data_IF_130222403113
#
_entry.id   IF_130222403113
#
_cell.length_a   1.000
_cell.length_b   1.000
_cell.length_c   1.000
_cell.angle_alpha   90.00
_cell.angle_beta   90.00
_cell.angle_gamma   90.00
#
_symmetry.space_group_name_H-M   'P 1'
#
loop_
_entity.id
_entity.type
_entity.pdbx_description
1 polymer ?
#
# COMPACT_ATOMS: atom_id res chain seq x y z
N UNK A 1 24.47 16.60 9.33
CA UNK A 1 24.01 15.54 8.26
C UNK A 1 22.34 15.54 8.56
N UNK A 2 21.70 15.99 7.26
CA UNK A 2 20.24 16.68 7.21
C UNK A 2 19.78 14.56 6.71
N UNK A 3 19.64 13.96 7.19
CA UNK A 3 18.64 13.07 7.18
C UNK A 3 17.30 12.94 7.49
N UNK A 4 16.68 14.05 8.04
CA UNK A 4 15.68 14.69 8.89
C UNK A 4 14.31 14.41 7.63
N UNK A 5 14.31 14.43 6.54
CA UNK A 5 13.31 14.03 5.59
C UNK A 5 12.73 12.80 5.48
N UNK A 6 13.63 11.83 5.18
CA UNK A 6 13.11 10.49 4.83
C UNK A 6 12.36 10.05 6.52
N UNK A 7 11.39 9.81 6.23
CA UNK A 7 10.65 8.83 7.05
C UNK A 7 10.61 7.50 8.19
N UNK A 8 11.20 6.90 7.17
CA UNK A 8 11.39 5.35 7.48
C UNK A 8 10.20 4.85 8.26
N UNK A 9 8.89 4.84 7.57
CA UNK A 9 8.12 4.30 8.36
C UNK A 9 8.11 2.98 8.66
N UNK A 10 7.61 2.58 9.89
CA UNK A 10 7.60 1.19 10.38
C UNK A 10 6.22 0.12 10.03
N UNK A 11 6.41 -0.57 9.06
CA UNK A 11 5.21 -1.43 8.47
C UNK A 11 5.23 -3.28 9.30
N UNK A 12 3.75 -3.19 9.59
CA UNK A 12 3.63 -4.29 10.28
C UNK A 12 3.24 -5.80 9.78
N UNK A 13 3.59 -5.47 8.70
CA UNK A 13 3.95 -6.63 7.42
C UNK A 13 5.35 -8.06 7.74
N UNK A 14 4.79 -9.36 8.17
CA UNK A 14 5.39 -9.88 8.03
C UNK A 14 5.70 -10.48 6.37
N UNK A 15 6.73 -10.40 5.69
CA UNK A 15 7.07 -10.43 4.21
C UNK A 15 7.44 -12.07 4.13
N UNK A 16 7.86 -12.73 5.17
CA UNK A 16 8.22 -13.92 5.13
C UNK A 16 6.88 -15.16 5.24
N UNK A 17 6.89 -15.36 4.09
CA UNK A 17 5.87 -16.68 3.81
C UNK A 17 5.83 -17.60 4.07
N UNK A 18 5.13 -18.75 4.32
CA UNK A 18 5.68 -20.28 4.89
C UNK A 18 5.18 -20.81 3.63
N UNK A 19 4.66 -20.40 2.20
CA UNK A 19 4.34 -21.31 1.21
C UNK A 19 3.16 -21.69 1.03
N UNK A 20 2.44 -21.89 2.28
CA UNK A 20 2.02 -23.02 2.37
C UNK A 20 0.51 -22.54 2.39
N UNK A 21 -0.13 -21.21 2.10
CA UNK A 21 -1.33 -20.89 1.91
C UNK A 21 -2.37 -21.15 1.04
N UNK A 22 -3.20 -21.32 1.30
CA UNK A 22 -4.66 -21.75 0.46
C UNK A 22 -5.93 -20.92 1.03
N UNK A 23 -6.74 -20.48 -0.47
CA UNK A 23 -7.42 -20.07 -0.38
C UNK A 23 -7.69 -19.10 -1.57
N UNK A 24 -8.93 -18.33 -1.77
CA UNK A 24 -9.01 -16.53 -2.62
C UNK A 24 -8.84 -15.75 -1.45
N UNK A 25 -7.67 -14.57 -2.03
CA UNK A 25 -7.46 -13.55 -1.41
C UNK A 25 -7.62 -12.49 -2.25
N UNK A 26 -8.10 -11.36 -1.97
CA UNK A 26 -8.11 -10.17 -2.70
C UNK A 26 -7.11 -9.20 -2.78
N UNK A 27 -7.21 -8.08 -3.48
CA UNK A 27 -6.08 -7.34 -3.19
C UNK A 27 -6.94 -6.15 -3.76
N UNK A 28 -6.54 -5.06 -3.73
CA UNK A 28 -7.16 -3.86 -3.68
C UNK A 28 -5.91 -3.03 -3.92
N UNK A 29 -5.06 -2.08 -5.00
CA UNK A 29 -3.90 -1.37 -5.33
C UNK A 29 -4.58 -0.22 -6.04
N UNK A 30 -4.20 0.67 -4.89
CA UNK A 30 -4.56 2.47 -5.49
C UNK A 30 -3.94 3.16 -4.73
N UNK A 31 -3.11 3.35 -6.11
CA UNK A 31 -1.84 4.41 -6.31
C UNK A 31 -1.75 5.60 -7.33
N UNK A 32 -2.54 6.02 -8.14
CA UNK A 32 -2.44 7.08 -8.76
C UNK A 32 -3.73 7.04 -9.68
N UNK A 33 -4.64 7.52 -10.84
CA UNK A 33 -5.63 7.87 -11.60
C UNK A 33 -6.51 6.30 -11.76
N UNK A 34 -5.79 5.67 -11.59
CA UNK A 34 -6.52 4.40 -11.62
C UNK A 34 -6.29 3.53 -10.11
N UNK A 35 -7.27 2.86 -10.08
CA UNK A 35 -7.05 1.24 -9.10
C UNK A 35 -7.46 0.15 -9.78
N UNK A 36 -6.64 -0.68 -9.15
CA UNK A 36 -6.59 -2.17 -9.76
C UNK A 36 -7.18 -3.29 -8.61
N UNK A 37 -8.58 -3.56 -8.95
CA UNK A 37 -9.05 -4.95 -7.99
C UNK A 37 -8.44 -5.83 -8.72
N UNK A 38 -7.99 -7.22 -7.49
CA UNK A 38 -7.68 -8.54 -7.95
C UNK A 38 -7.84 -9.55 -6.61
N UNK A 39 -8.50 -10.76 -7.65
CA UNK A 39 -8.09 -11.93 -6.37
C UNK A 39 -7.03 -13.01 -7.15
N UNK A 40 -6.93 -13.45 -6.27
CA UNK A 40 -5.83 -14.28 -6.22
C UNK A 40 -5.78 -16.04 -5.62
N UNK A 41 -6.30 -17.37 -6.51
CA UNK A 41 -6.27 -18.06 -5.21
C UNK A 41 -4.90 -19.27 -4.83
N UNK A 42 -4.79 -19.32 -4.17
CA UNK A 42 -3.51 -19.80 -3.40
C UNK A 42 -3.89 -21.46 -3.13
N UNK A 43 -2.83 -22.47 -3.90
CA UNK A 43 -3.17 -23.87 -3.77
C UNK A 43 -2.44 -24.51 -3.38
N UNK A 44 -1.43 -24.05 -2.07
CA UNK A 44 0.00 -24.30 -1.13
C UNK A 44 0.69 -24.80 -1.90
N UNK A 45 2.26 -25.38 -1.05
CA UNK A 45 3.44 -25.71 -1.38
C UNK A 45 3.09 -26.18 -2.98
N UNK A 46 2.50 -27.00 -3.42
CA UNK A 46 2.78 -27.74 -4.99
C UNK A 46 2.27 -26.91 -6.03
N UNK A 47 1.36 -26.21 -6.01
CA UNK A 47 0.93 -25.12 -6.74
C UNK A 47 0.91 -24.04 -6.58
N UNK A 48 1.56 -23.01 -5.50
CA UNK A 48 1.36 -21.66 -5.50
C UNK A 48 0.08 -20.78 -5.81
N UNK A 49 0.15 -20.75 -7.00
CA UNK A 49 -0.95 -19.70 -7.41
C UNK A 49 -1.80 -20.52 -8.82
N UNK A 50 -2.82 -20.29 -8.07
CA UNK A 50 -4.11 -21.39 -9.47
C UNK A 50 -4.45 -20.69 -10.27
N UNK A 51 -5.03 -19.31 -9.70
CA UNK A 51 -5.74 -18.27 -10.90
C UNK A 51 -5.88 -16.80 -10.15
N UNK A 52 -5.58 -16.49 -10.91
CA UNK A 52 -5.54 -14.82 -10.75
C UNK A 52 -6.37 -14.18 -11.93
N UNK A 53 -6.91 -13.05 -11.14
CA UNK A 53 -7.63 -12.22 -11.93
C UNK A 53 -7.41 -10.76 -11.68
N UNK A 54 -7.90 -9.69 -12.41
CA UNK A 54 -7.69 -8.67 -12.06
C UNK A 54 -8.38 -8.08 -12.96
N UNK A 55 -8.86 -6.44 -12.19
CA UNK A 55 -9.77 -5.42 -13.35
C UNK A 55 -8.70 -4.20 -12.86
N UNK A 56 -8.49 -3.27 -13.59
CA UNK A 56 -8.02 -1.77 -13.42
C UNK A 56 -9.40 -1.35 -14.06
N UNK A 57 -9.58 0.19 -12.61
CA UNK A 57 -10.39 0.81 -12.79
C UNK A 57 -10.41 2.43 -12.80
N UNK A 58 -10.52 3.41 -13.84
CA UNK A 58 -10.18 4.75 -13.81
C UNK A 58 -11.14 5.15 -13.00
N UNK A 59 -10.31 5.97 -12.08
CA UNK A 59 -10.85 7.11 -10.90
C UNK A 59 -11.59 8.03 -11.80
N UNK A 60 -12.45 8.59 -11.80
CA UNK A 60 -13.09 10.20 -12.22
C UNK A 60 -12.52 10.65 -11.93
N UNK A 61 -12.19 12.20 -12.58
CA UNK A 61 -11.44 12.84 -11.51
C UNK A 61 -11.55 13.67 -10.73
N UNK A 62 -12.86 14.25 -10.57
CA UNK A 62 -13.62 14.51 -10.12
C UNK A 62 -13.37 14.24 -8.15
N UNK A 63 -13.36 12.44 -8.28
CA UNK A 63 -13.68 12.07 -6.97
C UNK A 63 -11.98 11.80 -6.26
N UNK A 64 -11.46 12.64 -7.48
CA UNK A 64 -9.64 12.92 -6.73
C UNK A 64 -9.91 14.18 -6.04
N UNK A 65 -10.55 14.91 -6.16
CA UNK A 65 -10.53 16.02 -5.33
C UNK A 65 -12.07 16.21 -4.59
N UNK A 66 -12.97 15.28 -4.31
CA UNK A 66 -14.13 15.29 -3.86
C UNK A 66 -13.72 14.87 -2.53
N UNK A 67 -15.23 13.94 -2.46
CA UNK A 67 -15.04 13.63 -0.29
C UNK A 67 -14.25 12.06 -0.50
N UNK A 68 -13.81 12.14 1.08
CA UNK A 68 -13.44 11.12 0.93
C UNK A 68 -14.41 9.60 0.98
N UNK A 69 -15.55 9.53 1.26
CA UNK A 69 -16.79 9.44 1.25
C UNK A 69 -17.24 8.93 -0.18
N UNK A 70 -17.01 9.32 -1.49
CA UNK A 70 -17.27 9.90 -2.29
C UNK A 70 -16.07 8.63 -3.25
N UNK A 71 -14.90 8.90 -3.16
CA UNK A 71 -14.16 8.10 -3.54
C UNK A 71 -13.87 6.58 -2.88
N UNK A 72 -14.29 6.32 -1.65
CA UNK A 72 -13.95 4.86 -0.81
C UNK A 72 -15.58 4.56 -1.44
N UNK A 73 -16.59 4.81 -1.61
CA UNK A 73 -18.00 4.11 -2.11
C UNK A 73 -18.11 3.94 -3.50
N UNK A 74 -17.32 4.72 -4.37
CA UNK A 74 -17.09 4.28 -5.86
C UNK A 74 -15.92 3.28 -5.83
N UNK A 75 -14.94 3.15 -4.73
CA UNK A 75 -13.85 1.95 -4.95
C UNK A 75 -14.64 0.45 -4.58
N UNK A 76 -15.58 0.72 -3.30
CA UNK A 76 -16.78 -0.53 -2.38
C UNK A 76 -17.20 -0.78 -3.67
N UNK A 77 -17.99 0.26 -4.42
CA UNK A 77 -18.94 -0.26 -5.95
C UNK A 77 -18.18 -1.06 -6.88
N UNK A 78 -17.09 -0.64 -7.21
CA UNK A 78 -15.97 -1.42 -8.25
C UNK A 78 -15.96 -2.99 -7.26
N UNK A 79 -15.46 -2.59 -5.92
CA UNK A 79 -15.40 -4.47 -5.22
C UNK A 79 -16.56 -5.86 -5.66
N UNK A 80 -17.91 -4.44 -5.18
CA UNK A 80 -19.22 -5.21 -5.18
C UNK A 80 -19.30 -5.80 -6.46
N UNK A 81 -19.03 -5.10 -7.65
CA UNK A 81 -18.82 -6.09 -8.99
C UNK A 81 -17.97 -6.86 -9.29
N UNK A 82 -16.99 -7.03 -8.97
CA UNK A 82 -15.55 -7.42 -9.17
C UNK A 82 -15.63 -9.32 -8.32
N UNK A 83 -16.47 -8.84 -7.31
CA UNK A 83 -17.36 -10.22 -6.47
C UNK A 83 -18.38 -10.63 -6.68
N UNK A 84 -19.37 -10.05 -7.37
CA UNK A 84 -20.63 -10.68 -8.02
C UNK A 84 -20.21 -11.38 -9.46
N UNK A 85 -18.79 -10.83 -10.09
CA UNK A 85 -18.31 -11.55 -10.84
C UNK A 85 -17.56 -13.42 -10.86
N UNK A 86 -17.45 -13.43 -9.26
CA UNK A 86 -16.80 -14.50 -8.78
C UNK A 86 -18.01 -15.97 -9.36
N UNK A 87 -19.12 -15.57 -9.64
CA UNK A 87 -20.15 -16.57 -9.23
C UNK A 87 -20.26 -17.68 -8.24
N UNK A 88 -20.60 -18.78 -8.47
CA UNK A 88 -20.58 -19.62 -7.42
C UNK A 88 -19.71 -20.54 -6.99
N UNK A 89 -18.75 -19.92 -6.53
CA UNK A 89 -17.27 -20.17 -5.53
C UNK A 89 -16.71 -21.18 -4.73
N UNK A 90 -17.20 -22.22 -4.85
CA UNK A 90 -17.21 -23.04 -3.49
C UNK A 90 -15.84 -22.90 -2.42
N UNK A 91 -14.80 -22.16 -3.19
CA UNK A 91 -13.66 -22.22 -2.45
C UNK A 91 -13.29 -21.12 -0.93
N UNK A 92 -14.37 -20.48 -0.93
CA UNK A 92 -14.49 -19.17 0.02
C UNK A 92 -15.38 -20.25 1.52
N UNK A 93 -16.26 -21.44 1.18
CA UNK A 93 -16.65 -22.28 2.24
C UNK A 93 -16.93 -21.21 3.48
N UNK A 94 -18.02 -20.59 2.87
CA UNK A 94 -18.32 -19.66 4.02
C UNK A 94 -17.47 -18.85 5.18
N UNK A 95 -16.17 -18.66 4.60
CA UNK A 95 -15.80 -17.97 5.21
C UNK A 95 -15.53 -16.50 4.34
N UNK A 96 -15.32 -15.29 5.19
CA UNK A 96 -15.23 -14.00 4.71
C UNK A 96 -14.19 -13.74 3.61
N UNK A 97 -14.36 -12.76 2.76
CA UNK A 97 -13.55 -12.58 1.85
C UNK A 97 -12.57 -11.86 2.89
N UNK A 98 -11.22 -11.95 2.36
CA UNK A 98 -9.87 -11.15 3.47
C UNK A 98 -8.87 -10.38 1.57
N UNK A 99 -8.83 -8.55 2.33
CA UNK A 99 -8.75 -7.78 1.13
C UNK A 99 -7.18 -7.55 1.92
N UNK A 100 -6.60 -7.78 0.91
CA UNK A 100 -5.35 -6.67 1.04
C UNK A 100 -5.05 -5.12 0.67
N UNK A 101 -5.10 -4.02 1.05
CA UNK A 101 -5.27 -2.74 1.21
C UNK A 101 -3.22 -2.39 0.74
N UNK A 102 -3.32 -2.61 -0.82
CA UNK A 102 -2.16 -1.75 -1.30
C UNK A 102 -2.40 -0.21 -1.34
N UNK A 103 -2.17 0.66 -0.40
CA UNK A 103 -2.24 2.49 -0.57
C UNK A 103 -0.92 2.89 -0.59
N UNK A 104 -1.04 3.25 -1.97
CA UNK A 104 0.29 4.38 -1.95
C UNK A 104 0.35 5.50 -1.74
N UNK A 105 0.19 6.11 -0.88
CA UNK A 105 0.07 7.40 -0.28
C UNK A 105 0.72 7.49 1.39
N UNK A 106 1.03 8.39 1.47
CA UNK A 106 1.72 8.42 2.79
C UNK A 106 0.98 8.37 4.31
N UNK A 107 1.16 7.31 4.75
CA UNK A 107 0.37 6.73 5.99
C UNK A 107 1.21 6.48 6.88
N UNK A 108 0.11 6.72 8.25
CA UNK A 108 1.06 6.77 9.59
C UNK A 108 0.42 5.16 9.99
N UNK A 109 0.67 4.14 9.66
CA UNK A 109 0.13 2.91 10.08
C UNK A 109 0.29 2.90 11.50
N UNK A 110 -1.01 2.15 12.18
CA UNK A 110 -1.30 2.31 13.57
C UNK A 110 -1.02 0.73 13.95
N UNK A 111 -1.34 -0.10 13.13
CA UNK A 111 -1.42 -1.94 13.05
C UNK A 111 -1.31 -2.33 11.32
N UNK A 112 -1.20 -3.82 11.38
CA UNK A 112 -1.24 -4.52 10.07
C UNK A 112 -2.52 -3.58 9.03
N UNK A 113 -3.49 -3.95 9.88
CA UNK A 113 -4.75 -3.11 9.81
C UNK A 113 -5.44 -2.14 9.91
N UNK A 114 -4.98 -1.08 9.77
CA UNK A 114 -5.00 0.61 10.18
C UNK A 114 -3.99 1.30 9.98
N UNK A 115 -4.48 2.74 9.52
CA UNK A 115 -3.14 3.98 9.35
C UNK A 115 -4.09 5.37 8.88
N UNK A 116 -3.14 5.81 9.17
CA UNK A 116 -3.82 7.20 9.05
C UNK A 116 -3.05 8.15 7.72
N UNK A 117 -4.02 8.47 7.12
CA UNK A 117 -3.34 9.28 6.10
C UNK A 117 -2.46 10.46 6.27
N UNK A 118 -1.20 10.55 5.85
CA UNK A 118 -0.99 11.64 6.75
C UNK A 118 -1.26 12.73 5.21
N UNK A 119 -0.83 12.84 3.83
CA UNK A 119 -0.97 13.54 3.00
C UNK A 119 -1.34 13.25 1.89
N UNK A 120 -2.14 13.31 1.05
CA UNK A 120 -2.52 13.12 -0.55
C UNK A 120 -0.90 13.51 -1.20
N UNK A 121 -0.78 12.59 -2.43
CA UNK A 121 0.06 12.86 -3.22
C UNK A 121 -0.40 13.19 -4.91
N UNK A 122 0.04 12.58 -5.98
CA UNK A 122 -0.14 12.21 -7.54
C UNK A 122 -1.88 12.79 -7.18
N UNK A 123 -2.02 14.24 -7.60
CA UNK A 123 -2.76 15.00 -7.82
C UNK A 123 -4.25 14.91 -7.01
N UNK A 124 -4.51 13.64 -6.25
CA UNK A 124 -5.24 13.77 -5.12
C UNK A 124 -5.29 14.69 -4.23
N UNK A 125 -6.63 15.58 -3.47
CA UNK A 125 -7.16 16.83 -2.73
C UNK A 125 -8.34 16.33 -1.81
N UNK A 126 -8.18 15.38 -1.54
CA UNK A 126 -9.40 14.93 -0.46
C UNK A 126 -9.39 15.08 0.89
N UNK A 127 -9.58 16.76 1.31
CA UNK A 127 -9.04 17.60 2.49
C UNK A 127 -9.82 16.34 3.57
N UNK A 128 -11.40 16.06 3.56
CA UNK A 128 -11.95 15.35 4.49
C UNK A 128 -10.93 13.79 5.28
N UNK A 129 -10.41 12.93 4.10
CA UNK A 129 -9.60 12.03 4.42
C UNK A 129 -8.49 11.67 4.85
N UNK A 130 -7.72 13.74 5.49
CA UNK A 130 -6.47 13.76 6.25
C UNK A 130 -6.75 13.79 7.43
N UNK A 131 -5.82 12.80 8.41
CA UNK A 131 -5.75 12.77 9.45
C UNK A 131 -7.45 11.20 10.03
N UNK A 132 -6.89 10.67 8.74
CA UNK A 132 -8.60 9.28 9.18
C UNK A 132 -7.93 8.02 8.93
N UNK A 133 -8.23 6.99 9.57
CA UNK A 133 -8.32 5.65 8.99
C UNK A 133 -8.71 5.51 7.59
N UNK A 134 -7.92 5.12 6.50
CA UNK A 134 -8.18 5.01 5.64
C UNK A 134 -8.67 3.30 5.37
N UNK A 135 -8.76 2.38 6.08
CA UNK A 135 -9.04 0.88 6.60
C UNK A 135 -10.17 1.27 6.78
N UNK A 136 -10.87 1.95 7.67
CA UNK A 136 -12.11 1.92 8.35
C UNK A 136 -13.07 2.54 7.21
N UNK A 137 -13.21 3.84 6.62
CA UNK A 137 -12.91 4.65 5.39
C UNK A 137 -13.49 3.82 4.16
N UNK A 138 -12.48 2.25 4.39
CA UNK A 138 -13.05 1.24 2.68
C UNK A 138 -13.83 0.53 3.70
N UNK A 139 -13.58 0.48 4.90
CA UNK A 139 -14.54 -0.74 5.80
C UNK A 139 -15.96 -0.09 5.79
N UNK A 140 -16.14 0.45 6.05
CA UNK A 140 -17.44 1.54 5.88
C UNK A 140 -17.98 1.28 4.56
N UNK A 141 -17.18 1.82 3.89
CA UNK A 141 -17.64 1.74 2.02
C UNK A 141 -18.34 0.32 1.76
N UNK A 142 -17.62 -0.74 2.03
CA UNK A 142 -17.97 -2.06 1.69
C UNK A 142 -19.33 -2.29 2.26
N UNK A 143 -18.88 -2.11 3.56
CA UNK A 143 -20.52 -2.27 4.28
C UNK A 143 -21.64 -1.63 3.88
N UNK A 144 -21.18 -0.49 3.27
CA UNK A 144 -22.74 0.83 2.65
C UNK A 144 -23.02 -0.53 1.94
N UNK A 145 -21.99 -1.12 0.87
CA UNK A 145 -22.59 -1.72 -0.46
C UNK A 145 -22.70 -3.09 -0.34
N UNK A 146 -22.79 -3.58 1.10
CA UNK A 146 -23.35 -4.69 1.50
C UNK A 146 -22.23 -6.12 0.69
N UNK A 147 -20.92 -5.85 0.57
CA UNK A 147 -19.77 -6.44 0.29
C UNK A 147 -19.50 -7.59 1.72
N UNK A 148 -19.41 -8.54 1.58
CA UNK A 148 -19.01 -9.13 2.51
C UNK A 148 -16.63 -9.71 2.75
N UNK A 149 -16.80 -8.67 3.06
CA UNK A 149 -15.30 -8.88 2.49
C UNK A 149 -14.34 -7.70 3.98
N UNK A 150 -13.44 -8.54 4.72
CA UNK A 150 -12.92 -7.78 5.72
C UNK A 150 -11.31 -7.38 4.85
N UNK A 151 -10.99 -6.30 5.31
CA UNK A 151 -9.37 -5.16 5.14
C UNK A 151 -8.67 -6.19 6.06
N UNK A 152 -7.75 -7.16 5.88
CA UNK A 152 -6.63 -8.21 6.36
C UNK A 152 -5.42 -7.54 6.57
N UNK A 153 -5.30 -6.36 5.42
CA UNK A 153 -3.69 -5.93 5.92
C UNK A 153 -3.77 -4.63 4.62
N UNK A 154 -2.94 -3.48 5.53
CA UNK A 154 -2.90 -2.25 5.39
C UNK A 154 -1.25 -2.14 4.59
N UNK A 155 -0.83 -1.95 2.76
CA UNK A 155 0.29 -1.97 2.43
C UNK A 155 0.57 -1.36 1.83
N UNK A 156 2.11 -0.61 2.06
CA UNK A 156 2.44 -0.01 0.84
C UNK A 156 2.52 -0.43 -0.65
N UNK A 157 2.90 0.18 -1.43
CA UNK A 157 2.91 -0.58 -3.14
C UNK A 157 4.44 -0.82 -2.92
N UNK A 158 5.83 -0.30 -2.39
CA UNK A 158 6.88 -0.92 -2.18
C UNK A 158 7.24 -2.31 -1.28
N UNK A 159 6.60 -1.65 0.19
CA UNK A 159 6.26 -2.80 0.93
C UNK A 159 5.85 -4.44 0.12
N UNK A 160 4.71 -4.31 -0.93
CA UNK A 160 4.43 -5.38 -1.24
C UNK A 160 5.01 -5.76 -2.36
N UNK A 161 5.66 -4.98 -2.80
CA UNK A 161 6.85 -5.25 -4.25
C UNK A 161 7.94 -6.18 -3.19
N UNK A 162 8.59 -5.69 -2.21
CA UNK A 162 9.39 -5.85 -1.33
C UNK A 162 9.04 -7.85 -0.96
N UNK A 163 7.74 -8.10 -0.30
CA UNK A 163 6.54 -9.28 -0.22
C UNK A 163 7.08 -9.99 -1.24
N UNK A 164 6.57 -9.82 -2.45
CA UNK A 164 6.20 -10.28 -3.44
C UNK A 164 7.30 -10.92 -4.07
N UNK A 165 8.72 -10.45 -4.02
CA UNK A 165 10.02 -11.01 -4.11
C UNK A 165 10.41 -11.56 -2.96
N UNK A 166 10.26 -10.97 -1.72
CA UNK A 166 10.18 -12.77 -0.80
C UNK A 166 9.95 -14.07 -1.04
N UNK A 167 8.27 -13.94 -1.36
CA UNK A 167 7.69 -15.09 -1.62
C UNK A 167 8.58 -15.59 -2.97
N UNK A 168 8.96 -15.65 -3.49
CA UNK A 168 9.76 -15.64 -4.94
C UNK A 168 11.56 -16.54 -4.29
N UNK A 169 11.84 -15.51 -3.64
CA UNK A 169 13.22 -15.54 -3.33
C UNK A 169 14.05 -15.60 -1.80
N UNK A 170 14.07 -16.00 -1.13
CA UNK A 170 14.07 -15.82 0.15
C UNK A 170 15.26 -14.74 0.75
N UNK A 171 16.29 -14.65 -0.45
CA UNK A 171 17.56 -13.99 -0.06
C UNK A 171 16.99 -11.84 -0.16
N UNK A 172 16.29 -12.06 -1.03
CA UNK A 172 15.16 -10.92 -0.99
C UNK A 172 14.89 -9.63 0.04
N UNK A 173 16.02 -8.69 0.18
CA UNK A 173 16.16 -7.71 1.57
C UNK A 173 15.46 -6.18 0.95
N UNK A 174 15.18 -6.32 0.06
CA UNK A 174 14.96 -4.80 -0.49
C UNK A 174 13.68 -4.75 -1.77
N UNK A 175 12.65 -4.49 -1.82
CA UNK A 175 12.20 -4.24 -2.83
C UNK A 175 11.94 -2.13 -3.36
N UNK A 176 12.26 -2.47 -4.85
CA UNK A 176 12.48 -0.47 -4.86
C UNK A 176 11.71 -0.41 -5.64
N UNK A 177 10.86 0.86 -6.46
CA UNK A 177 9.89 1.19 -7.23
C UNK A 177 10.79 1.98 -8.04
N UNK A 178 11.04 2.70 -9.06
CA UNK A 178 11.32 2.86 -10.17
C UNK A 178 10.64 3.29 -11.20
N UNK A 179 9.48 4.50 -10.87
CA UNK A 179 8.63 4.84 -11.91
C UNK A 179 8.08 6.17 -11.57
N UNK A 180 6.70 6.44 -11.63
CA UNK A 180 6.42 7.95 -11.82
C UNK A 180 6.68 8.53 -10.22
N UNK A 181 6.93 7.90 -9.10
CA UNK A 181 7.88 8.06 -8.01
C UNK A 181 8.72 6.83 -7.94
N UNK A 182 9.20 7.46 -6.94
CA UNK A 182 10.67 6.60 -6.31
C UNK A 182 10.56 6.32 -4.54
N UNK A 183 10.45 5.07 -4.46
CA UNK A 183 10.28 4.82 -3.53
C UNK A 183 11.18 2.96 -2.68
N UNK A 184 11.57 3.01 -1.92
CA UNK A 184 12.27 1.65 -1.44
C UNK A 184 11.42 1.18 -0.03
N UNK A 185 11.53 -0.05 -0.34
CA UNK A 185 10.97 -0.54 1.76
C UNK A 185 12.38 -2.40 1.31
N UNK A 186 12.68 -2.47 2.86
CA UNK A 186 13.46 -3.11 3.06
C UNK A 186 13.85 -3.87 4.60
N UNK A 187 14.28 -4.89 4.71
CA UNK A 187 13.90 -5.80 6.45
C UNK A 187 14.81 -5.11 6.98
N UNK A 188 14.44 -4.32 8.13
CA UNK A 188 15.79 -3.85 9.36
C UNK A 188 15.12 -4.75 10.57
N UNK A 189 16.58 -5.12 11.16
CA UNK A 189 16.41 -5.97 12.36
C UNK A 189 15.83 -4.86 13.39
N UNK A 190 14.65 -5.95 14.02
CA UNK A 190 13.74 -4.66 14.89
C UNK A 190 14.96 -3.77 16.09
N UNK A 191 15.29 -4.63 16.70
CA UNK A 191 16.42 -4.06 17.78
C UNK A 191 17.37 -2.92 17.30
N UNK A 192 17.63 -2.52 16.59
CA UNK A 192 18.38 -1.65 15.41
C UNK A 192 17.03 -0.50 15.22
N UNK A 193 16.43 -0.65 15.47
CA UNK A 193 15.42 0.72 15.33
C UNK A 193 14.99 2.04 16.74
N UNK A 194 16.06 2.50 17.08
CA UNK A 194 16.06 3.24 17.96
C UNK A 194 14.27 4.15 18.30
N UNK A 195 13.44 4.44 17.47
CA UNK A 195 12.24 4.71 17.40
C UNK A 195 11.24 3.64 18.08
N UNK A 196 11.39 2.31 18.04
CA UNK A 196 10.34 1.38 18.35
C UNK A 196 10.23 1.09 19.97
N UNK A 197 8.67 1.56 19.62
CA UNK A 197 8.55 0.96 21.63
C UNK A 197 7.86 -0.16 21.29
N UNK A 198 7.76 -0.78 22.94
CA UNK A 198 7.02 -2.25 22.82
C UNK A 198 7.63 -3.95 22.45
N UNK A 199 6.89 -4.19 22.39
CA UNK A 199 7.64 -5.84 22.24
C UNK A 199 7.90 -5.72 20.86
N UNK A 200 9.05 -6.24 20.61
CA UNK A 200 9.86 -6.53 19.55
C UNK A 200 8.67 -8.01 18.49
N UNK A 201 9.33 -7.88 16.91
CA UNK A 201 8.37 -8.46 15.98
C UNK A 201 8.85 -10.14 16.45
N UNK A 202 8.54 -10.94 16.70
CA UNK A 202 8.57 -12.37 16.96
C UNK A 202 10.22 -13.10 16.12
N UNK A 203 9.80 -12.56 14.77
CA UNK A 203 10.71 -13.03 13.78
C UNK A 203 12.38 -11.83 14.18
N UNK A 204 12.02 -11.02 15.07
CA UNK A 204 13.63 -10.35 15.18
C UNK A 204 13.63 -9.36 13.89
N UNK A 205 12.42 -9.05 13.36
CA UNK A 205 12.74 -8.31 11.58
C UNK A 205 11.55 -7.57 11.71
N UNK A 206 11.51 -6.39 10.88
CA UNK A 206 11.10 -5.23 10.91
C UNK A 206 10.95 -4.64 9.00
N UNK A 207 9.74 -4.53 8.68
CA UNK A 207 9.77 -4.29 7.22
C UNK A 207 9.69 -2.54 7.79
N UNK A 208 10.62 -1.33 7.16
CA UNK A 208 10.64 0.02 6.68
C UNK A 208 10.45 0.22 5.50
N UNK A 209 9.37 1.28 5.15
CA UNK A 209 8.71 1.84 4.26
C UNK A 209 9.83 2.94 4.52
N UNK A 210 10.87 3.53 3.44
CA UNK A 210 11.81 4.41 3.50
C UNK A 210 10.80 6.33 3.36
N UNK A 211 9.96 5.75 2.53
CA UNK A 211 9.28 6.81 2.07
C UNK A 211 10.49 7.79 1.47
N UNK A 212 11.51 7.16 0.66
CA UNK A 212 13.46 7.57 0.43
C UNK A 212 12.91 8.86 -0.95
N UNK A 213 11.77 9.19 -1.19
CA UNK A 213 11.62 10.16 -2.41
C UNK A 213 11.94 12.12 -1.74
N UNK A 214 11.86 12.37 -0.57
CA UNK A 214 12.22 13.01 0.27
C UNK A 214 13.39 13.78 0.86
N UNK A 215 14.69 12.35 0.30
CA UNK A 215 16.02 12.53 0.94
C UNK A 215 16.30 13.78 -0.06
N UNK A 216 17.28 14.23 0.59
CA UNK A 216 17.84 15.43 0.46
C UNK A 216 18.90 15.76 0.68
N UNK A 217 20.23 15.51 -0.13
CA UNK A 217 21.45 16.02 0.49
C UNK A 217 22.52 16.83 -0.22
N UNK A 218 23.28 17.83 0.41
CA UNK A 218 24.14 18.56 -0.44
C UNK A 218 25.46 17.47 -1.31
N UNK A 219 25.19 16.33 -1.18
CA UNK A 219 25.65 15.81 -2.12
C UNK A 219 24.97 15.20 -3.46
N UNK A 220 23.80 15.74 -3.39
CA UNK A 220 23.11 15.38 -4.75
C UNK A 220 23.50 16.55 -5.60
N UNK A 221 24.05 16.28 -6.98
CA UNK A 221 24.54 17.40 -8.06
C UNK A 221 23.53 18.00 -8.99
N UNK A 222 22.55 19.00 -7.83
CA UNK A 222 21.53 19.27 -8.31
C UNK A 222 22.33 20.70 -9.01
N UNK A 223 21.62 21.00 -10.38
CA UNK A 223 21.41 21.80 -11.46
C UNK A 223 20.86 23.13 -11.25
N UNK A 224 21.17 24.19 -11.75
CA UNK A 224 19.97 25.40 -12.19
C UNK A 224 18.54 24.85 -12.78
N UNK A 225 18.66 23.61 -13.71
CA UNK A 225 17.40 23.42 -14.20
C UNK A 225 16.27 22.62 -12.75
N UNK A 226 16.79 21.76 -12.22
CA UNK A 226 16.79 21.11 -10.98
C UNK A 226 15.73 22.02 -9.89
N UNK A 227 16.52 23.33 -9.98
CA UNK A 227 16.34 24.57 -8.59
C UNK A 227 15.16 25.07 -9.35
N UNK A 228 14.95 25.58 -10.97
CA UNK A 228 13.75 25.85 -11.70
C UNK A 228 12.51 25.12 -11.36
N UNK A 229 12.51 23.70 -11.74
CA UNK A 229 11.80 22.69 -11.22
C UNK A 229 11.66 22.65 -10.20
N UNK A 230 11.95 22.74 -9.10
CA UNK A 230 11.66 22.80 -7.50
C UNK A 230 10.44 23.71 -7.28
N UNK A 231 11.19 25.21 -7.49
CA UNK A 231 9.82 26.40 -7.48
C UNK A 231 9.00 26.38 -8.50
N UNK A 232 9.11 25.96 -9.42
CA UNK A 232 7.65 25.73 -10.37
C UNK A 232 6.80 24.44 -9.96
N UNK A 233 7.26 23.50 -9.12
CA UNK A 233 6.57 22.45 -8.52
C UNK A 233 5.20 22.62 -7.40
N UNK A 234 4.20 21.64 -7.36
CA UNK A 234 3.25 22.14 -6.34
C UNK A 234 3.76 22.20 -4.95
N UNK A 235 4.86 21.32 -4.83
CA UNK A 235 5.52 21.00 -3.34
C UNK A 235 7.09 21.42 -3.21
N UNK A 236 7.60 22.54 -3.32
CA UNK A 236 8.44 23.14 -3.58
C UNK A 236 9.11 22.37 -2.30
N UNK A 237 10.35 22.30 -2.33
CA UNK A 237 11.32 22.04 -1.40
C UNK A 237 10.93 20.48 -0.40
N UNK A 238 9.84 19.93 -1.41
CA UNK A 238 9.78 18.31 -0.99
C UNK A 238 9.91 17.41 -2.03
N UNK A 239 10.18 16.02 -1.78
CA UNK A 239 10.55 15.18 -2.99
C UNK A 239 11.67 15.42 -4.06
N UNK A 240 12.82 15.94 -3.35
CA UNK A 240 14.20 16.26 -3.99
C UNK A 240 14.51 15.35 -4.66
N UNK A 241 14.30 13.67 -4.95
CA UNK A 241 14.51 12.89 -5.91
C UNK A 241 13.45 13.25 -7.16
N UNK A 242 14.43 13.57 -8.10
CA UNK A 242 14.03 13.54 -9.61
C UNK A 242 14.87 12.24 -10.42
#
# INVERSE_FOLDING_TARGET
>A
SNLSLTKFIQEYVNVYSTKSEEGLFYALDLGGTNFRVLRVQLAGKDKRVVKRESREVSIPPHLMSGSAAELFGFIASALAKFVADEGDNKVLDGKQRELGFTFSFPVRQSSIASGTLIKWTKAFAIDDAVGEDVVAELQTAMEKQGVDMRVSALINDTVGTLATGSYNDEDVVIGVILGTGSNAAYVEKADAIPKLEGELPKSGNMVINTEWGNFSSSCLPITEYDQALDKESLNPREQASL
#
